data_IF_584021471032
#
_entry.id   IF_584021471032
#
_cell.length_a   1.000
_cell.length_b   1.000
_cell.length_c   1.000
_cell.angle_alpha   90.00
_cell.angle_beta   90.00
_cell.angle_gamma   90.00
#
_symmetry.space_group_name_H-M   'P 1'
#
loop_
_entity.id
_entity.type
_entity.pdbx_description
1 polymer ?
#
# COMPACT_ATOMS: atom_id res chain seq x y z
N UNK A 1 19.92 32.70 -21.19
CA UNK A 1 20.51 32.28 -20.04
C UNK A 1 19.41 32.64 -18.95
N UNK A 2 18.79 31.69 -18.47
CA UNK A 2 17.60 31.56 -17.64
C UNK A 2 18.29 31.81 -16.25
N UNK A 3 17.38 32.47 -15.67
CA UNK A 3 18.08 32.77 -13.95
C UNK A 3 17.62 31.57 -13.05
N UNK A 4 18.54 31.04 -12.25
CA UNK A 4 18.13 30.06 -11.47
C UNK A 4 17.17 29.99 -10.53
N UNK A 5 16.77 31.16 -10.11
CA UNK A 5 15.55 31.80 -9.28
C UNK A 5 14.38 32.16 -10.05
N UNK A 6 14.40 31.67 -11.42
CA UNK A 6 13.12 31.66 -11.71
C UNK A 6 12.42 30.90 -11.79
N UNK A 7 11.72 30.22 -11.50
CA UNK A 7 10.86 28.93 -11.46
C UNK A 7 9.46 28.97 -12.13
N UNK A 8 8.62 27.94 -12.75
CA UNK A 8 7.70 27.92 -13.14
C UNK A 8 6.77 26.92 -12.07
N UNK A 9 5.40 27.62 -12.22
CA UNK A 9 4.51 27.11 -11.24
C UNK A 9 4.41 25.78 -11.87
N UNK A 10 3.93 24.34 -10.93
CA UNK A 10 3.29 23.28 -11.81
C UNK A 10 2.18 23.26 -11.77
N UNK A 11 1.10 23.98 -10.91
CA UNK A 11 -0.55 24.25 -11.30
C UNK A 11 -1.11 24.77 -12.07
N UNK A 12 -0.44 25.89 -11.97
CA UNK A 12 -0.61 27.70 -12.67
C UNK A 12 0.10 27.58 -14.36
N UNK A 13 1.02 27.37 -14.29
CA UNK A 13 1.82 27.57 -15.17
C UNK A 13 2.60 29.18 -15.20
N UNK A 14 2.27 29.59 -13.93
CA UNK A 14 2.45 31.11 -14.13
C UNK A 14 4.47 31.09 -13.69
N UNK A 15 5.41 31.70 -13.88
CA UNK A 15 6.33 32.03 -13.52
C UNK A 15 6.77 32.78 -12.68
N UNK A 16 7.48 32.53 -11.74
CA UNK A 16 8.24 33.68 -10.63
C UNK A 16 9.39 33.30 -9.84
N UNK A 17 10.10 34.80 -9.57
CA UNK A 17 11.47 34.18 -8.72
C UNK A 17 11.19 33.86 -7.09
N UNK A 18 11.94 32.62 -6.37
CA UNK A 18 12.04 32.63 -5.65
C UNK A 18 13.55 32.35 -5.17
N UNK A 19 13.65 32.28 -3.92
CA UNK A 19 14.82 32.74 -3.04
C UNK A 19 16.05 31.05 -3.50
N UNK A 20 17.35 31.33 -3.22
CA UNK A 20 18.02 30.56 -4.03
C UNK A 20 17.91 29.28 -2.66
N UNK A 21 17.45 29.57 -1.88
CA UNK A 21 17.66 28.63 -0.52
C UNK A 21 16.31 27.97 0.11
N UNK A 22 15.40 28.23 -0.94
CA UNK A 22 14.06 28.37 -0.25
C UNK A 22 13.67 26.70 -0.43
N UNK A 23 13.31 25.80 0.22
CA UNK A 23 12.94 24.45 -0.27
C UNK A 23 11.39 24.39 -0.71
N UNK A 24 10.54 25.28 0.19
CA UNK A 24 9.27 25.22 -0.06
C UNK A 24 8.75 26.77 -0.83
N UNK A 25 8.65 26.27 -2.58
CA UNK A 25 7.94 27.63 -3.23
C UNK A 25 6.82 27.62 -2.56
N UNK A 26 6.06 29.12 -2.78
CA UNK A 26 4.69 29.27 -2.86
C UNK A 26 4.59 30.14 -4.40
N UNK A 27 3.46 29.28 -4.70
CA UNK A 27 3.38 30.53 -6.24
C UNK A 27 2.41 31.31 -5.49
N UNK A 28 2.89 32.51 -6.65
CA UNK A 28 1.80 33.80 -6.06
C UNK A 28 0.76 34.24 -6.84
N UNK A 29 0.51 33.19 -7.49
CA UNK A 29 -0.73 33.87 -8.48
C UNK A 29 -1.35 32.48 -8.21
N UNK A 30 -1.17 31.14 -7.78
CA UNK A 30 -1.92 29.83 -7.28
C UNK A 30 -2.14 29.80 -6.21
N UNK A 31 -1.29 30.19 -5.56
CA UNK A 31 -0.63 29.93 -3.56
C UNK A 31 -0.48 28.19 -3.60
N UNK A 32 -0.26 27.60 -4.78
CA UNK A 32 0.40 26.30 -4.78
C UNK A 32 1.65 25.64 -3.85
N UNK A 33 1.93 25.07 -2.68
CA UNK A 33 3.18 25.37 -2.60
C UNK A 33 4.09 23.85 -3.09
N UNK A 34 5.35 23.77 -3.17
CA UNK A 34 5.68 22.79 -3.77
C UNK A 34 7.14 22.86 -3.17
N UNK A 35 8.06 21.83 -3.78
CA UNK A 35 9.44 21.90 -3.56
C UNK A 35 10.16 22.04 -4.78
N UNK A 36 11.16 23.00 -4.25
CA UNK A 36 12.07 23.35 -5.05
C UNK A 36 13.20 22.83 -6.02
N UNK A 37 13.34 21.28 -5.37
CA UNK A 37 14.06 20.37 -5.71
C UNK A 37 13.53 19.20 -6.54
N UNK A 38 12.43 18.66 -5.87
CA UNK A 38 11.86 17.67 -6.34
C UNK A 38 10.38 18.42 -7.36
N UNK A 39 9.91 19.28 -7.13
CA UNK A 39 8.53 19.89 -7.85
C UNK A 39 7.35 19.28 -7.58
N UNK A 40 7.43 18.41 -6.65
CA UNK A 40 6.24 17.62 -5.97
C UNK A 40 5.21 18.97 -5.11
N UNK A 41 4.37 18.71 -5.16
CA UNK A 41 3.22 19.15 -4.28
C UNK A 41 4.24 19.10 -2.63
N UNK A 42 3.99 20.12 -1.81
CA UNK A 42 4.47 20.06 -0.49
C UNK A 42 3.69 19.85 0.64
N UNK A 43 4.52 18.69 0.93
CA UNK A 43 3.68 17.93 2.57
C UNK A 43 4.32 18.36 3.59
N UNK A 44 3.77 18.15 4.47
CA UNK A 44 4.55 18.63 6.25
C UNK A 44 5.54 17.66 6.59
N UNK A 45 5.43 16.27 6.10
CA UNK A 45 6.30 15.28 6.02
C UNK A 45 7.78 15.60 5.57
N UNK A 46 7.56 16.50 4.25
CA UNK A 46 8.82 16.92 3.35
C UNK A 46 9.25 18.12 3.98
N UNK A 47 8.69 18.21 5.04
CA UNK A 47 9.96 19.60 6.54
C UNK A 47 11.08 18.65 7.17
N UNK A 48 12.56 19.19 7.13
CA UNK A 48 13.64 18.50 7.81
C UNK A 48 14.24 17.43 7.30
N UNK A 49 13.96 16.67 5.98
CA UNK A 49 14.10 15.67 5.16
C UNK A 49 14.72 16.00 4.06
N UNK A 50 15.56 14.95 2.90
CA UNK A 50 15.69 14.97 1.74
C UNK A 50 14.76 14.73 1.00
N UNK A 51 14.86 15.02 -0.44
CA UNK A 51 13.47 14.64 -1.23
C UNK A 51 13.51 13.37 -1.12
N UNK A 52 14.63 12.57 -1.13
CA UNK A 52 14.97 10.68 -1.57
C UNK A 52 13.97 10.70 0.08
N UNK A 53 14.08 10.95 1.34
CA UNK A 53 13.92 10.58 2.42
C UNK A 53 12.42 10.59 2.46
N UNK A 54 11.70 11.49 1.92
CA UNK A 54 10.37 11.87 1.60
C UNK A 54 9.70 10.71 0.53
N UNK A 55 10.35 10.72 -0.33
CA UNK A 55 10.35 9.57 -1.18
C UNK A 55 9.74 7.91 -0.67
N UNK A 56 11.08 7.59 0.09
CA UNK A 56 10.99 6.78 0.68
C UNK A 56 9.80 6.17 2.05
N UNK A 57 9.60 7.29 2.21
CA UNK A 57 8.42 8.02 3.26
C UNK A 57 7.21 7.50 2.57
N UNK A 58 7.10 8.11 1.37
CA UNK A 58 6.15 7.93 0.69
C UNK A 58 5.37 6.56 0.17
N UNK A 59 6.36 6.21 -0.16
CA UNK A 59 6.42 4.37 -0.78
C UNK A 59 6.34 3.46 0.86
N UNK A 60 6.91 3.83 1.68
CA UNK A 60 5.93 3.01 2.95
C UNK A 60 4.75 3.26 3.49
N UNK A 61 4.18 4.39 3.46
CA UNK A 61 3.10 4.94 3.95
C UNK A 61 2.16 4.99 3.01
N UNK A 62 2.45 4.05 1.39
CA UNK A 62 1.61 3.94 0.78
C UNK A 62 0.44 3.13 0.49
N UNK A 63 -0.94 3.43 1.10
CA UNK A 63 -1.94 2.66 1.18
C UNK A 63 -2.16 1.25 0.29
N UNK A 64 -2.11 1.64 -1.16
CA UNK A 64 -1.87 0.13 -2.07
C UNK A 64 -0.68 -0.65 -1.70
N UNK A 65 0.44 0.05 -1.69
CA UNK A 65 1.64 -1.25 -0.88
C UNK A 65 1.00 -2.06 0.32
N UNK A 66 0.27 -1.38 1.16
CA UNK A 66 0.14 -1.98 2.02
C UNK A 66 -0.86 -2.80 2.19
N UNK A 67 -2.22 -2.80 1.10
CA UNK A 67 -3.19 -3.13 0.52
C UNK A 67 -2.64 -4.58 -0.12
N UNK A 68 -1.37 -4.68 -0.73
CA UNK A 68 -0.62 -5.24 -1.48
C UNK A 68 -0.46 -6.50 -0.55
N UNK A 69 0.60 -6.47 0.68
CA UNK A 69 1.42 -7.28 1.71
C UNK A 69 0.11 -8.06 2.51
N UNK A 70 -1.40 -7.68 2.00
CA UNK A 70 -1.89 -8.21 2.91
C UNK A 70 -2.89 -9.12 1.75
N UNK A 71 -2.85 -9.05 0.58
CA UNK A 71 -3.68 -9.50 -0.50
C UNK A 71 -2.49 -11.08 -1.04
N UNK A 72 -1.25 -10.45 -0.91
CA UNK A 72 -0.36 -11.68 -0.67
C UNK A 72 0.18 -12.72 0.45
N UNK A 73 -0.34 -12.03 1.52
CA UNK A 73 -0.15 -12.83 2.69
C UNK A 73 -1.36 -14.23 2.77
N UNK A 74 -2.63 -13.20 2.57
CA UNK A 74 -4.10 -14.45 2.08
C UNK A 74 -3.79 -15.17 1.34
N UNK A 75 -3.02 -14.64 -0.09
CA UNK A 75 -2.87 -15.57 -0.88
C UNK A 75 -1.70 -16.57 -0.85
N UNK A 76 -0.97 -16.31 0.19
CA UNK A 76 -0.09 -17.39 0.60
C UNK A 76 -0.63 -18.53 1.67
N UNK A 77 -1.27 -17.99 2.78
CA UNK A 77 -1.56 -18.43 3.76
C UNK A 77 -3.09 -19.05 3.24
N UNK A 78 -4.31 -18.60 2.47
CA UNK A 78 -5.23 -19.09 1.98
C UNK A 78 -5.74 -21.05 2.05
N UNK A 79 -6.57 -21.27 2.04
CA UNK A 79 -7.06 -22.49 2.28
C UNK A 79 -7.53 -23.16 1.16
N UNK A 80 -6.96 -23.95 0.71
CA UNK A 80 -7.61 -25.25 -0.46
C UNK A 80 -8.65 -25.74 -0.13
N UNK A 81 -9.83 -26.21 -0.87
CA UNK A 81 -10.30 -27.08 -1.18
C UNK A 81 -9.78 -28.34 -1.33
N UNK A 82 -9.22 -29.18 -0.89
CA UNK A 82 -8.43 -30.71 -1.02
C UNK A 82 -9.45 -31.42 -2.50
N UNK A 83 -10.88 -31.20 -2.23
CA UNK A 83 -12.08 -31.58 -3.14
C UNK A 83 -11.56 -30.76 -4.54
N UNK A 84 -11.87 -29.82 -4.71
CA UNK A 84 -12.46 -28.61 -6.13
C UNK A 84 -11.27 -28.39 -6.27
N UNK A 85 -10.42 -28.08 -5.26
CA UNK A 85 -9.10 -27.19 -5.51
C UNK A 85 -9.46 -25.26 -5.36
N UNK A 86 -10.55 -25.46 -5.36
CA UNK A 86 -10.86 -23.56 -4.95
C UNK A 86 -10.09 -23.18 -4.13
N UNK A 87 -9.36 -22.33 -4.21
CA UNK A 87 -8.75 -21.14 -3.14
C UNK A 87 -9.52 -20.31 -2.86
N UNK A 88 -9.40 -20.18 -1.24
CA UNK A 88 -9.64 -19.11 -0.47
C UNK A 88 -8.86 -18.01 0.37
N UNK A 89 -9.31 -16.91 0.10
CA UNK A 89 -7.79 -16.01 0.57
C UNK A 89 -8.43 -15.45 1.94
N UNK A 90 -9.25 -16.28 2.49
CA UNK A 90 -9.08 -16.39 4.31
C UNK A 90 -8.49 -16.65 4.97
N UNK A 91 -7.88 -15.64 6.33
CA UNK A 91 -7.45 -15.94 7.55
C UNK A 91 -8.06 -17.11 7.88
N UNK A 92 -7.28 -17.90 8.62
CA UNK A 92 -7.12 -18.99 9.26
C UNK A 92 -7.64 -19.03 10.39
N UNK A 93 -8.74 -18.77 11.01
CA UNK A 93 -9.09 -18.62 12.42
C UNK A 93 -9.07 -19.75 13.60
N UNK A 94 -9.93 -19.62 14.47
CA UNK A 94 -9.52 -20.13 15.71
C UNK A 94 -10.47 -21.69 15.76
N UNK A 95 -11.20 -21.86 14.77
CA UNK A 95 -11.99 -23.58 14.58
C UNK A 95 -10.91 -24.07 13.25
N UNK A 96 -10.84 -25.18 13.64
CA UNK A 96 -10.02 -25.65 12.04
C UNK A 96 -10.99 -26.32 10.84
N UNK A 97 -12.28 -26.75 11.41
CA UNK A 97 -13.58 -26.71 9.84
C UNK A 97 -13.40 -25.81 9.17
N UNK A 98 -13.99 -26.38 7.84
CA UNK A 98 -13.90 -25.74 6.72
C UNK A 98 -15.57 -26.44 5.93
N UNK A 99 -16.12 -25.51 5.40
CA UNK A 99 -16.97 -26.16 5.07
C UNK A 99 -16.90 -25.55 3.12
N UNK A 100 -16.28 -26.12 2.30
CA UNK A 100 -16.21 -25.57 0.80
C UNK A 100 -17.49 -24.85 0.25
N UNK A 101 -17.72 -23.70 -0.39
CA UNK A 101 -18.38 -22.82 -0.50
C UNK A 101 -19.15 -23.67 -2.05
N UNK A 102 -18.18 -24.28 -2.62
CA UNK A 102 -18.64 -24.33 -4.05
C UNK A 102 -19.03 -26.13 -4.07
N UNK A 103 -18.41 -27.06 -3.29
CA UNK A 103 -18.81 -28.54 -3.25
C UNK A 103 -19.30 -28.94 -2.10
N UNK A 104 -19.67 -28.02 -1.23
CA UNK A 104 -20.14 -28.59 0.21
C UNK A 104 -18.81 -29.66 1.08
N UNK A 105 -17.79 -29.28 0.22
CA UNK A 105 -16.79 -30.43 1.03
C UNK A 105 -16.20 -29.88 2.98
N UNK A 106 -16.69 -30.65 3.54
CA UNK A 106 -16.15 -30.32 5.08
C UNK A 106 -15.07 -31.07 5.73
N UNK A 107 -13.99 -30.30 5.92
CA UNK A 107 -12.55 -30.96 6.20
C UNK A 107 -11.95 -29.51 7.10
N UNK A 108 -10.74 -30.67 7.47
CA UNK A 108 -9.82 -29.38 8.45
C UNK A 108 -8.19 -28.80 7.85
N UNK A 109 -8.81 -27.84 7.62
CA UNK A 109 -7.65 -26.81 6.95
C UNK A 109 -6.15 -26.70 6.90
N UNK A 110 -6.28 -27.63 7.99
CA UNK A 110 -4.64 -27.52 8.54
C UNK A 110 -4.12 -29.03 8.28
N UNK A 111 -4.89 -30.11 8.19
CA UNK A 111 -4.52 -31.44 7.48
C UNK A 111 -4.97 -31.90 6.14
N UNK A 112 -5.93 -31.36 5.52
CA UNK A 112 -6.96 -31.14 4.36
C UNK A 112 -7.42 -32.45 4.80
N UNK A 113 -7.72 -33.22 5.71
CA UNK A 113 -8.76 -34.97 5.81
C UNK A 113 -10.23 -33.78 6.17
N UNK A 114 -11.10 -35.37 5.70
CA UNK A 114 -12.70 -34.77 5.83
C UNK A 114 -12.74 -34.63 7.36
N UNK A 115 -13.56 -34.00 7.24
CA UNK A 115 -13.95 -33.51 8.89
C UNK A 115 -15.20 -34.31 9.55
N UNK A 116 -14.96 -35.06 10.42
CA UNK A 116 -15.76 -35.84 11.49
C UNK A 116 -16.46 -35.78 12.84
N UNK A 117 -17.37 -35.24 12.69
CA UNK A 117 -18.17 -34.60 13.67
C UNK A 117 -17.77 -35.64 15.35
N UNK A 118 -17.07 -34.93 16.20
CA UNK A 118 -16.97 -35.73 17.35
C UNK A 118 -15.34 -36.53 17.21
N UNK A 119 -14.31 -35.97 16.17
CA UNK A 119 -13.38 -36.92 16.52
C UNK A 119 -11.84 -35.16 16.19
N UNK A 120 -10.98 -35.56 17.46
CA UNK A 120 -10.16 -34.90 17.17
C UNK A 120 -9.18 -34.64 15.95
N UNK A 121 -9.01 -33.53 15.30
CA UNK A 121 -7.67 -34.05 13.97
C UNK A 121 -6.96 -34.16 14.76
N UNK A 122 -5.89 -35.93 14.38
CA UNK A 122 -4.63 -36.23 14.96
C UNK A 122 -3.90 -35.73 13.65
N UNK A 123 -2.95 -35.02 13.70
CA UNK A 123 -1.90 -34.10 13.00
C UNK A 123 -1.05 -35.69 12.37
#
# INVERSE_FOLDING_TARGET
>A
IQDPNFKWCIQCSSGFFARPKQKRLICPDCGSVTCAQCRKTWEKQHEGISCEQFEDWKKANDPDTQAEGVAQHLAQHGIDCPKCKFRYSLARGGCMHFTCVQCKYEFCYGCGKPFMMGAKCTG
#
